data_IF_632411959242
#
_entry.id   IF_632411959242
#
_cell.length_a   1.000
_cell.length_b   1.000
_cell.length_c   1.000
_cell.angle_alpha   90.00
_cell.angle_beta   90.00
_cell.angle_gamma   90.00
#
_symmetry.space_group_name_H-M   'P 1'
#
loop_
_entity.id
_entity.type
_entity.pdbx_description
1 polymer ?
#
# COMPACT_ATOMS: atom_id res chain seq x y z
N UNK A 1 4.12 -26.34 -11.47
CA UNK A 1 3.25 -25.20 -11.73
C UNK A 1 1.96 -25.48 -12.50
N UNK A 2 1.22 -26.16 -11.91
CA UNK A 2 -0.03 -26.95 -12.52
C UNK A 2 -1.30 -26.57 -12.42
N UNK A 3 -1.60 -25.62 -10.62
CA UNK A 3 -2.33 -25.62 -10.24
C UNK A 3 -3.21 -24.02 -11.12
N UNK A 4 -4.78 -24.49 -10.70
CA UNK A 4 -5.16 -23.01 -11.32
C UNK A 4 -4.88 -21.90 -10.94
N UNK A 5 -4.37 -21.49 -9.48
CA UNK A 5 -3.51 -20.49 -9.19
C UNK A 5 -2.39 -20.13 -9.46
N UNK A 6 -1.30 -21.50 -9.45
CA UNK A 6 -0.07 -20.90 -10.26
C UNK A 6 -0.19 -20.69 -11.81
N UNK A 7 -0.95 -20.99 -12.84
CA UNK A 7 -1.65 -20.34 -13.81
C UNK A 7 -1.87 -19.00 -13.59
N UNK A 8 -2.61 -18.85 -13.24
CA UNK A 8 -3.51 -17.35 -12.92
C UNK A 8 -2.15 -16.79 -12.26
N UNK A 9 -1.05 -16.88 -12.04
CA UNK A 9 -0.18 -15.82 -11.32
C UNK A 9 1.03 -15.68 -12.22
N UNK A 10 0.39 -14.10 -12.78
CA UNK A 10 1.50 -13.64 -13.70
C UNK A 10 3.07 -13.23 -12.91
N UNK A 11 3.91 -13.41 -13.58
CA UNK A 11 5.34 -13.38 -12.85
C UNK A 11 5.54 -11.76 -12.32
N UNK A 12 5.64 -11.68 -11.25
CA UNK A 12 6.07 -10.15 -11.24
C UNK A 12 6.68 -9.32 -11.91
N UNK A 13 6.12 -8.30 -12.78
CA UNK A 13 6.80 -7.14 -13.19
C UNK A 13 7.34 -6.27 -11.86
N UNK A 14 8.66 -5.94 -12.52
CA UNK A 14 9.73 -5.04 -11.75
C UNK A 14 9.08 -3.26 -11.76
N UNK A 15 8.58 -3.34 -10.72
CA UNK A 15 7.88 -2.03 -10.29
C UNK A 15 8.80 -0.76 -10.29
N UNK A 16 8.94 0.06 -11.25
CA UNK A 16 10.19 1.17 -11.14
C UNK A 16 9.42 2.74 -10.29
N UNK A 17 10.05 3.42 -9.80
CA UNK A 17 9.43 4.75 -9.27
C UNK A 17 9.64 5.57 -10.22
N UNK A 18 8.64 6.72 -10.48
CA UNK A 18 8.70 7.70 -11.36
C UNK A 18 9.97 8.69 -10.95
N UNK A 19 10.48 8.76 -9.78
CA UNK A 19 11.61 9.31 -9.23
C UNK A 19 12.78 8.38 -9.93
N UNK A 20 13.27 7.59 -9.93
CA UNK A 20 14.27 6.93 -10.85
C UNK A 20 14.16 7.49 -11.77
N UNK A 21 13.10 7.35 -13.23
CA UNK A 21 13.06 7.91 -14.49
C UNK A 21 13.54 9.49 -14.52
N UNK A 22 13.03 9.82 -13.37
CA UNK A 22 13.62 11.54 -13.33
C UNK A 22 14.99 11.95 -13.04
N UNK A 23 15.75 11.20 -12.19
CA UNK A 23 16.53 10.98 -12.03
C UNK A 23 17.73 10.41 -13.57
N UNK A 24 17.42 9.64 -13.88
CA UNK A 24 17.88 9.10 -15.13
C UNK A 24 17.89 10.63 -16.54
N UNK A 25 16.62 11.45 -16.12
CA UNK A 25 16.40 12.35 -17.22
C UNK A 25 17.60 13.24 -16.44
N UNK A 26 18.00 13.96 -14.92
CA UNK A 26 18.95 14.73 -14.88
C UNK A 26 20.47 14.14 -14.79
N UNK A 27 20.66 12.99 -15.03
CA UNK A 27 21.99 12.47 -15.65
C UNK A 27 22.54 13.06 -16.61
N UNK A 28 21.72 13.01 -17.56
CA UNK A 28 21.43 12.64 -19.11
C UNK A 28 21.74 14.36 -19.18
N UNK A 29 21.36 15.32 -18.39
CA UNK A 29 21.48 17.10 -18.44
C UNK A 29 22.42 17.06 -17.78
N UNK A 30 23.05 16.43 -16.97
CA UNK A 30 24.43 16.50 -16.22
C UNK A 30 25.53 16.50 -17.21
N UNK A 31 24.86 15.24 -18.48
CA UNK A 31 26.60 14.72 -19.26
C UNK A 31 26.16 15.99 -20.13
N UNK A 32 25.13 16.88 -20.25
CA UNK A 32 25.12 17.78 -21.49
C UNK A 32 25.70 19.00 -20.83
N UNK A 33 25.41 19.41 -20.03
CA UNK A 33 26.37 20.05 -18.99
C UNK A 33 27.90 20.14 -19.14
N UNK A 34 27.78 18.91 -18.42
CA UNK A 34 29.27 18.11 -18.49
C UNK A 34 30.32 18.46 -20.00
N UNK A 35 29.73 18.12 -20.94
CA UNK A 35 30.51 18.33 -22.05
C UNK A 35 30.70 19.65 -22.62
N UNK A 36 29.16 20.19 -22.23
CA UNK A 36 29.46 21.81 -22.70
C UNK A 36 30.22 22.87 -21.73
N UNK A 37 30.96 22.35 -20.97
CA UNK A 37 31.66 23.58 -20.23
C UNK A 37 33.09 22.95 -20.55
N UNK A 38 33.64 21.76 -20.64
CA UNK A 38 34.31 21.11 -20.74
C UNK A 38 35.10 21.54 -22.25
N UNK A 39 33.99 21.81 -23.37
CA UNK A 39 34.38 22.63 -24.41
C UNK A 39 34.26 23.87 -24.66
N UNK A 40 33.15 24.55 -23.72
CA UNK A 40 33.95 25.85 -23.60
C UNK A 40 35.35 26.08 -22.66
N UNK A 41 35.58 25.40 -22.00
CA UNK A 41 36.95 25.84 -21.30
C UNK A 41 38.42 25.44 -22.29
N UNK A 42 38.06 24.45 -22.96
CA UNK A 42 38.97 23.84 -24.03
C UNK A 42 39.19 25.26 -25.23
N UNK A 43 38.18 25.35 -25.32
CA UNK A 43 37.77 26.52 -26.62
C UNK A 43 38.58 27.98 -25.76
N UNK A 44 38.27 28.50 -24.56
CA UNK A 44 38.95 29.39 -24.17
C UNK A 44 40.42 29.32 -23.58
N UNK A 45 40.46 28.25 -23.27
CA UNK A 45 41.73 28.10 -22.88
C UNK A 45 42.84 28.04 -24.39
N UNK A 46 42.39 27.96 -25.94
CA UNK A 46 43.11 28.18 -26.98
C UNK A 46 42.61 29.65 -27.26
N UNK A 47 41.83 30.21 -27.25
CA UNK A 47 42.32 31.52 -26.69
C UNK A 47 42.82 31.72 -26.38
N UNK A 48 42.97 31.88 -25.54
CA UNK A 48 43.96 32.38 -24.53
C UNK A 48 45.43 32.19 -24.94
N UNK A 49 46.06 31.00 -25.77
CA UNK A 49 47.02 30.97 -25.71
C UNK A 49 47.02 31.27 -27.27
N UNK A 50 46.52 32.02 -28.11
CA UNK A 50 46.70 32.97 -29.41
C UNK A 50 47.57 33.73 -29.05
N UNK A 51 48.04 33.85 -28.03
CA UNK A 51 49.27 34.77 -27.91
C UNK A 51 50.37 34.15 -27.17
N UNK A 52 51.40 33.97 -28.02
CA UNK A 52 52.99 33.75 -28.19
C UNK A 52 53.45 33.90 -26.73
N UNK A 53 53.24 35.01 -26.13
CA UNK A 53 53.78 35.38 -24.64
C UNK A 53 52.86 34.80 -23.33
N UNK A 54 51.85 33.90 -23.19
CA UNK A 54 51.09 33.31 -22.69
C UNK A 54 51.30 31.54 -22.87
N UNK A 55 51.44 31.48 -23.94
CA UNK A 55 51.35 29.71 -24.44
C UNK A 55 53.14 29.39 -23.71
N UNK A 56 54.34 30.33 -24.05
CA UNK A 56 55.32 29.28 -23.36
C UNK A 56 55.74 31.12 -22.57
N UNK A 57 56.01 30.93 -21.54
CA UNK A 57 56.39 32.03 -20.51
C UNK A 57 57.77 31.27 -20.49
N UNK A 58 58.64 32.35 -19.93
CA UNK A 58 60.40 32.24 -20.13
C UNK A 58 60.09 31.24 -18.74
N UNK A 59 59.83 30.84 -17.99
CA UNK A 59 59.46 30.22 -16.70
C UNK A 59 59.04 28.68 -17.19
N UNK A 60 58.71 28.76 -17.76
CA UNK A 60 57.81 27.32 -17.94
C UNK A 60 57.99 26.74 -19.56
N UNK A 61 58.69 26.40 -19.93
CA UNK A 61 59.11 26.15 -21.40
C UNK A 61 58.09 24.25 -21.93
N UNK A 62 57.74 24.29 -22.63
CA UNK A 62 57.11 23.05 -22.83
C UNK A 62 58.39 21.78 -23.25
N UNK A 63 57.83 20.62 -22.81
CA UNK A 63 58.87 19.55 -23.42
C UNK A 63 58.84 18.86 -25.18
N UNK A 64 60.14 18.71 -25.55
CA UNK A 64 59.86 18.55 -27.03
C UNK A 64 58.86 17.62 -27.53
N UNK A 65 58.50 16.48 -26.95
CA UNK A 65 57.63 15.87 -27.12
C UNK A 65 55.96 16.46 -27.49
N UNK A 66 55.75 17.47 -26.36
CA UNK A 66 54.80 18.19 -26.39
C UNK A 66 54.69 19.25 -27.90
N UNK A 67 55.60 19.74 -27.86
CA UNK A 67 55.41 20.66 -29.03
C UNK A 67 55.42 19.86 -30.58
N UNK A 68 56.01 18.72 -30.59
CA UNK A 68 55.55 17.86 -31.78
C UNK A 68 54.25 17.20 -32.13
N UNK A 69 53.54 17.31 -30.73
CA UNK A 69 52.38 16.40 -31.44
C UNK A 69 51.39 17.59 -31.71
N UNK A 70 50.48 17.10 -33.02
CA UNK A 70 49.29 17.95 -33.66
C UNK A 70 48.72 18.18 -32.84
N UNK A 71 48.07 19.31 -32.99
CA UNK A 71 47.05 20.20 -32.14
C UNK A 71 45.93 19.58 -32.07
N UNK A 72 45.05 18.81 -33.12
CA UNK A 72 44.38 18.34 -32.35
C UNK A 72 44.09 17.31 -31.41
N UNK A 73 45.25 16.35 -31.63
CA UNK A 73 45.82 15.23 -30.47
C UNK A 73 45.53 16.16 -29.19
N UNK A 74 46.00 17.15 -29.36
CA UNK A 74 46.45 18.41 -28.23
C UNK A 74 45.20 18.34 -27.30
N UNK A 75 44.23 19.14 -27.68
CA UNK A 75 43.07 19.81 -27.86
C UNK A 75 42.25 18.62 -27.59
N UNK A 76 42.16 17.72 -28.05
CA UNK A 76 41.44 15.94 -27.70
C UNK A 76 41.90 15.89 -25.94
N UNK A 77 43.00 15.64 -25.82
CA UNK A 77 43.56 15.50 -24.57
C UNK A 77 43.04 16.28 -23.76
N UNK A 78 43.24 17.83 -23.87
CA UNK A 78 43.29 19.07 -22.82
C UNK A 78 41.37 18.90 -22.59
N UNK A 79 40.56 18.76 -23.51
CA UNK A 79 39.03 18.47 -23.36
C UNK A 79 38.90 17.27 -22.26
N UNK A 80 39.64 16.29 -22.88
CA UNK A 80 39.15 14.87 -21.54
C UNK A 80 39.74 15.22 -20.54
N UNK A 81 40.65 16.29 -20.22
CA UNK A 81 41.40 16.81 -18.89
C UNK A 81 40.17 17.44 -18.50
N UNK A 82 39.77 18.08 -18.99
CA UNK A 82 38.58 19.06 -18.45
C UNK A 82 37.33 18.10 -17.94
N UNK A 83 37.10 17.34 -19.03
CA UNK A 83 36.13 16.26 -18.14
C UNK A 83 36.29 15.65 -17.28
N UNK A 84 37.43 15.47 -17.08
CA UNK A 84 38.31 14.59 -15.39
C UNK A 84 37.95 15.39 -14.45
N UNK A 85 38.51 16.68 -14.95
CA UNK A 85 38.76 18.01 -13.71
C UNK A 85 36.88 18.33 -13.64
N UNK A 86 36.35 18.16 -14.33
CA UNK A 86 34.70 18.62 -13.77
C UNK A 86 33.89 17.66 -13.40
N UNK A 87 34.44 16.26 -13.23
CA UNK A 87 33.45 14.95 -12.79
C UNK A 87 32.27 14.86 -11.76
N UNK A 88 33.41 15.61 -10.81
CA UNK A 88 32.34 15.98 -9.52
C UNK A 88 30.86 16.74 -10.06
N UNK A 89 30.65 17.05 -10.95
CA UNK A 89 29.24 17.55 -11.63
C UNK A 89 28.37 16.40 -11.35
N UNK A 90 28.53 15.42 -11.55
CA UNK A 90 27.84 14.20 -11.83
C UNK A 90 27.87 13.11 -10.43
N UNK A 91 26.75 13.99 -9.67
CA UNK A 91 27.20 13.27 -8.16
C UNK A 91 26.78 11.69 -8.35
N UNK A 92 28.11 10.97 -7.80
CA UNK A 92 28.35 9.54 -7.95
C UNK A 92 27.43 8.95 -6.97
N UNK A 93 27.79 9.56 -5.46
CA UNK A 93 26.66 8.67 -4.31
C UNK A 93 25.07 9.00 -4.61
N UNK A 94 24.21 9.54 -5.46
CA UNK A 94 22.93 10.24 -5.42
C UNK A 94 22.35 8.93 -5.69
N UNK A 95 22.65 8.38 -6.45
CA UNK A 95 21.83 6.77 -6.13
C UNK A 95 22.14 6.35 -4.75
N UNK A 96 22.70 6.06 -4.36
CA UNK A 96 23.16 4.88 -3.25
C UNK A 96 22.19 6.07 -1.94
N UNK A 97 22.13 7.13 -2.21
CA UNK A 97 21.81 7.92 -1.00
C UNK A 97 20.10 7.64 -0.92
N UNK A 98 19.67 7.92 -2.41
CA UNK A 98 18.41 7.94 -2.68
C UNK A 98 17.83 6.30 -1.87
N UNK A 99 18.49 5.76 -2.56
CA UNK A 99 17.98 4.11 -1.96
C UNK A 99 18.40 3.97 -0.39
N UNK A 100 19.22 4.53 0.16
CA UNK A 100 19.62 4.53 1.67
C UNK A 100 17.99 5.05 1.98
N UNK A 101 17.61 6.44 1.58
CA UNK A 101 16.73 6.78 2.20
C UNK A 101 15.38 6.43 2.05
N UNK A 102 15.35 5.32 0.48
CA UNK A 102 13.74 5.01 0.49
C UNK A 102 14.45 3.48 1.47
N UNK A 103 15.26 2.99 1.98
CA UNK A 103 15.30 1.58 2.87
C UNK A 103 14.69 2.71 3.99
N UNK A 104 15.62 3.65 4.22
CA UNK A 104 15.31 4.16 5.78
C UNK A 104 13.75 4.25 6.18
N UNK A 105 13.07 4.97 5.04
CA UNK A 105 11.70 5.50 4.63
C UNK A 105 10.55 4.35 5.03
N UNK A 106 11.18 2.78 4.67
CA UNK A 106 10.03 1.95 4.39
C UNK A 106 10.33 1.27 6.41
N UNK A 107 11.28 1.90 7.08
CA UNK A 107 11.66 1.40 8.58
C UNK A 107 10.48 2.54 9.06
N UNK A 108 10.69 3.57 8.50
CA UNK A 108 9.72 4.13 9.64
C UNK A 108 7.92 4.37 9.26
N UNK A 109 7.68 3.47 8.03
CA UNK A 109 6.34 3.20 7.97
C UNK A 109 5.76 1.87 9.01
N UNK A 110 6.66 0.61 9.19
CA UNK A 110 6.60 -0.70 9.50
C UNK A 110 6.99 -0.23 11.60
N UNK A 111 7.25 1.59 11.61
CA UNK A 111 7.66 1.28 13.27
C UNK A 111 6.73 2.87 13.71
N UNK A 112 5.33 3.14 12.64
CA UNK A 112 4.53 3.43 12.83
C UNK A 112 3.04 2.83 13.94
N UNK A 113 3.17 3.34 15.10
CA UNK A 113 1.90 2.57 15.61
C UNK A 113 0.73 3.27 15.97
N UNK A 114 0.60 3.87 14.67
CA UNK A 114 -1.21 3.56 14.51
C UNK A 114 -1.35 3.07 13.19
N UNK A 115 -0.23 2.32 12.53
CA UNK A 115 -0.87 1.19 11.40
C UNK A 115 -0.29 0.20 12.58
N UNK A 116 -0.96 -0.20 13.22
CA UNK A 116 -0.74 -1.58 14.28
C UNK A 116 -1.98 -1.96 14.68
N UNK A 117 -2.65 -3.25 13.77
CA UNK A 117 -3.88 -3.74 14.48
C UNK A 117 -3.76 -4.82 15.27
N UNK A 118 -4.57 -4.05 16.41
CA UNK A 118 -4.53 -4.54 17.74
C UNK A 118 -5.55 -6.07 18.01
N UNK A 119 -6.13 -6.29 16.95
CA UNK A 119 -6.95 -8.04 16.90
C UNK A 119 -6.50 -9.22 16.54
N UNK A 120 -5.52 -8.58 15.28
CA UNK A 120 -4.26 -9.80 14.71
C UNK A 120 -3.34 -9.42 15.29
N UNK A 121 -2.81 -8.22 15.73
CA UNK A 121 -1.25 -7.71 16.63
C UNK A 121 -0.32 -8.52 15.33
N UNK A 122 -0.70 -7.31 14.37
CA UNK A 122 0.12 -7.49 13.29
C UNK A 122 0.40 -6.26 12.56
N UNK A 123 1.55 -5.67 12.29
CA UNK A 123 2.23 -4.44 11.82
C UNK A 123 2.09 -4.27 10.49
N UNK A 124 1.76 -3.12 9.55
CA UNK A 124 2.30 -2.58 8.43
C UNK A 124 3.76 -3.11 8.05
N UNK A 125 3.32 -4.09 6.81
CA UNK A 125 4.48 -4.75 6.06
C UNK A 125 4.71 -4.08 5.20
N UNK A 126 5.97 -3.60 4.66
CA UNK A 126 6.75 -3.11 3.82
C UNK A 126 7.24 -3.91 2.85
N UNK A 127 6.69 -4.60 1.94
CA UNK A 127 7.14 -5.63 0.82
C UNK A 127 8.21 -4.91 -0.30
N UNK A 128 8.77 -3.66 -0.60
CA UNK A 128 9.29 -3.00 -1.12
C UNK A 128 9.51 -1.51 -1.00
N UNK A 129 10.60 -1.66 -0.48
CA UNK A 129 11.02 -0.03 -0.55
C UNK A 129 11.47 0.94 -1.68
N UNK A 130 11.20 0.97 -2.60
CA UNK A 130 10.92 1.33 -4.01
C UNK A 130 10.07 2.42 -4.50
N UNK A 131 8.66 2.08 -3.77
CA UNK A 131 7.62 2.65 -3.83
C UNK A 131 6.96 3.54 -3.13
N UNK A 132 8.06 4.04 -1.92
CA UNK A 132 7.52 4.74 -0.53
C UNK A 132 7.21 6.18 -1.20
N UNK A 133 7.95 6.48 -2.29
CA UNK A 133 7.21 7.78 -2.63
C UNK A 133 6.21 8.35 -3.90
N UNK A 134 5.86 7.13 -4.19
CA UNK A 134 4.54 6.60 -5.13
C UNK A 134 3.50 6.73 -4.48
N UNK A 135 3.63 6.28 -3.41
CA UNK A 135 2.41 6.15 -2.39
C UNK A 135 1.50 8.03 -2.06
N UNK A 136 2.74 8.97 -2.25
CA UNK A 136 2.15 10.07 -2.08
C UNK A 136 1.43 11.03 -3.31
N UNK A 137 1.93 9.85 -4.37
CA UNK A 137 1.63 10.57 -6.32
C UNK A 137 0.32 9.55 -6.25
N UNK A 138 -0.51 9.64 -5.67
CA UNK A 138 -1.62 8.28 -6.08
C UNK A 138 -3.00 9.10 -6.45
N UNK A 139 -3.57 9.16 -7.52
CA UNK A 139 -4.51 9.96 -7.64
C UNK A 139 -6.15 9.19 -7.52
N UNK A 140 -5.96 7.63 -8.19
CA UNK A 140 -6.93 6.97 -8.08
C UNK A 140 -6.76 5.74 -7.07
N UNK A 141 -7.69 5.79 -6.38
CA UNK A 141 -7.66 4.27 -5.36
C UNK A 141 -8.84 3.26 -6.01
N UNK A 142 -8.60 2.28 -6.41
CA UNK A 142 -8.99 1.80 -6.86
C UNK A 142 -9.71 0.10 -5.63
N UNK A 143 -10.47 0.76 -4.49
CA UNK A 143 -11.03 -0.55 -3.80
C UNK A 143 -11.99 -2.19 -3.97
N UNK A 144 -11.71 -2.94 -3.16
CA UNK A 144 -12.86 -3.42 -3.66
C UNK A 144 -13.95 -3.78 -2.38
N UNK A 145 -14.80 -4.16 -2.76
CA UNK A 145 -16.04 -4.25 -1.83
C UNK A 145 -15.50 -4.99 -0.74
N UNK A 146 -15.42 -6.38 -0.74
CA UNK A 146 -15.22 -7.28 0.13
C UNK A 146 -14.06 -7.41 0.90
N UNK A 147 -14.13 -7.66 1.88
CA UNK A 147 -12.72 -7.95 2.21
C UNK A 147 -11.63 -6.87 2.61
N UNK A 148 -12.52 -5.67 2.35
CA UNK A 148 -11.57 -3.97 2.41
C UNK A 148 -12.54 -3.14 2.69
N UNK A 149 -13.51 -2.40 2.23
CA UNK A 149 -14.64 -1.69 2.58
C UNK A 149 -15.72 -2.40 3.90
N UNK A 150 -16.08 -3.93 3.68
CA UNK A 150 -16.44 -4.18 4.65
C UNK A 150 -16.01 -5.69 4.77
N UNK A 151 -16.17 -5.88 6.61
CA UNK A 151 -15.71 -6.66 7.04
C UNK A 151 -16.61 -7.99 6.84
N UNK A 152 -16.29 -9.56 6.91
CA UNK A 152 -16.44 -10.47 6.26
C UNK A 152 -17.68 -11.02 7.54
N UNK A 153 -18.21 -9.80 7.96
CA UNK A 153 -19.32 -10.33 9.61
C UNK A 153 -20.12 -9.84 9.15
N UNK A 154 -21.27 -10.56 9.21
CA UNK A 154 -22.51 -9.93 8.39
C UNK A 154 -23.81 -10.57 10.04
N UNK A 155 -24.32 -9.56 10.41
CA UNK A 155 -25.21 -9.41 11.15
C UNK A 155 -26.23 -8.87 10.88
N UNK A 156 -27.62 -9.86 11.42
CA UNK A 156 -29.10 -9.64 11.52
C UNK A 156 -29.56 -8.56 12.50
N UNK A 157 -30.34 -7.15 11.79
CA UNK A 157 -30.25 -6.25 12.15
C UNK A 157 -31.54 -6.14 12.56
N UNK A 158 -32.49 -6.10 10.83
CA UNK A 158 -33.75 -5.86 11.14
C UNK A 158 -35.20 -7.58 10.62
N UNK A 159 -36.06 -7.17 10.16
CA UNK A 159 -36.74 -8.44 9.56
C UNK A 159 -38.12 -7.54 9.19
N UNK A 160 -38.82 -7.84 8.02
CA UNK A 160 -40.56 -7.13 8.13
C UNK A 160 -42.00 -8.42 7.58
N UNK A 161 -42.29 -8.84 8.89
CA UNK A 161 -43.14 -9.87 8.73
C UNK A 161 -44.39 -9.63 8.68
N UNK A 162 -45.26 -9.20 7.41
CA UNK A 162 -46.49 -9.55 7.23
C UNK A 162 -47.22 -7.37 7.54
N UNK A 163 -45.71 -6.35 7.29
CA UNK A 163 -46.05 -5.04 6.88
C UNK A 163 -45.38 -4.98 8.62
N UNK A 164 -45.20 -5.93 9.58
CA UNK A 164 -44.85 -5.46 10.55
C UNK A 164 -43.06 -5.60 10.68
N UNK A 165 -42.12 -4.37 11.37
CA UNK A 165 -40.57 -4.77 11.47
C UNK A 165 -40.38 -4.64 12.91
N UNK A 166 -39.61 -5.46 13.09
CA UNK A 166 -39.15 -6.25 14.18
C UNK A 166 -37.49 -6.13 14.03
N UNK A 167 -37.19 -5.68 15.03
CA UNK A 167 -35.57 -5.40 15.15
C UNK A 167 -35.09 -6.03 16.83
N UNK A 168 -34.00 -7.34 16.32
CA UNK A 168 -33.76 -8.18 17.54
C UNK A 168 -32.95 -7.11 18.53
N UNK A 169 -32.16 -6.25 18.48
CA UNK A 169 -31.48 -5.05 19.22
C UNK A 169 -32.13 -3.80 19.08
N UNK A 170 -32.94 -3.62 20.03
CA UNK A 170 -33.38 -1.84 20.34
C UNK A 170 -31.94 -1.17 20.92
N UNK A 171 -30.65 -1.78 21.32
CA UNK A 171 -29.91 -1.28 22.16
C UNK A 171 -28.53 -2.31 21.53
N UNK A 172 -27.59 -0.88 20.78
CA UNK A 172 -26.34 -1.39 20.19
C UNK A 172 -25.22 -0.27 21.41
N UNK A 173 -24.12 -0.90 22.18
CA UNK A 173 -23.36 -0.10 22.64
C UNK A 173 -24.38 0.79 24.17
N UNK A 174 -25.29 0.02 24.70
CA UNK A 174 -25.77 0.90 25.69
C UNK A 174 -26.33 2.38 25.32
N UNK A 175 -26.22 2.61 24.02
CA UNK A 175 -27.10 3.74 23.54
C UNK A 175 -28.41 3.82 22.31
N UNK A 176 -29.50 3.60 23.37
CA UNK A 176 -30.83 3.72 22.44
C UNK A 176 -30.70 4.54 21.24
N UNK A 177 -30.16 4.21 20.07
CA UNK A 177 -30.20 5.23 19.02
C UNK A 177 -31.48 6.29 19.01
N UNK A 178 -31.77 7.50 19.02
CA UNK A 178 -32.74 7.80 19.42
C UNK A 178 -33.54 8.34 17.91
N UNK A 179 -33.15 7.10 16.86
CA UNK A 179 -34.12 7.21 15.98
C UNK A 179 -35.02 5.83 15.74
N UNK A 180 -34.67 4.72 16.29
CA UNK A 180 -35.63 3.54 16.76
C UNK A 180 -37.00 3.41 16.77
N UNK A 181 -37.08 4.61 17.41
CA UNK A 181 -38.91 4.71 18.01
C UNK A 181 -39.57 6.14 16.70
N UNK A 182 -38.91 6.06 15.69
CA UNK A 182 -40.04 7.14 14.21
C UNK A 182 -39.97 6.82 12.87
N UNK A 183 -40.51 5.19 13.04
CA UNK A 183 -41.34 4.68 11.75
C UNK A 183 -42.29 3.87 12.27
N UNK A 184 -43.87 4.60 11.95
CA UNK A 184 -45.21 4.51 12.67
C UNK A 184 -45.23 3.06 13.04
N UNK A 185 -45.23 2.63 14.06
CA UNK A 185 -45.53 1.57 14.56
C UNK A 185 -46.64 1.58 14.02
N UNK A 186 -47.64 0.92 13.36
CA UNK A 186 -49.18 0.60 13.27
C UNK A 186 -49.34 0.05 14.62
N UNK A 187 -49.69 0.64 15.39
CA UNK A 187 -50.49 -0.05 16.54
C UNK A 187 -51.58 -1.11 16.32
N UNK A 188 -50.63 -2.83 16.29
CA UNK A 188 -51.39 -3.63 15.81
C UNK A 188 -50.52 -4.86 16.22
N UNK A 189 -51.09 -5.18 17.76
CA UNK A 189 -50.45 -6.18 18.41
C UNK A 189 -51.17 -7.32 17.32
N UNK A 190 -50.67 -8.59 16.85
CA UNK A 190 -51.22 -9.32 15.61
C UNK A 190 -52.26 -9.92 15.98
N UNK A 191 -53.15 -9.92 15.46
CA UNK A 191 -54.31 -10.64 16.02
C UNK A 191 -54.08 -12.36 16.10
N UNK A 192 -54.71 -13.00 16.33
CA UNK A 192 -54.32 -14.49 16.48
C UNK A 192 -53.87 -15.13 15.25
N UNK A 193 -54.44 -14.75 14.24
CA UNK A 193 -53.65 -15.06 12.46
C UNK A 193 -52.47 -14.66 12.57
N UNK A 194 -51.61 -13.73 13.13
CA UNK A 194 -50.51 -12.79 13.15
C UNK A 194 -49.32 -12.81 13.65
N UNK A 195 -49.85 -14.15 15.13
CA UNK A 195 -48.50 -14.74 15.71
C UNK A 195 -48.66 -16.50 15.01
N UNK A 196 -49.68 -17.19 13.95
CA UNK A 196 -49.03 -17.92 13.22
C UNK A 196 -48.35 -17.69 12.25
N UNK A 197 -48.41 -16.19 11.40
CA UNK A 197 -47.22 -16.18 10.48
C UNK A 197 -46.20 -16.02 10.91
N UNK A 198 -46.36 -15.28 11.83
CA UNK A 198 -44.87 -14.59 12.27
C UNK A 198 -44.21 -16.14 13.15
N UNK A 199 -44.53 -17.14 13.36
CA UNK A 199 -43.82 -18.16 13.52
C UNK A 199 -43.69 -19.34 12.64
N UNK A 200 -44.73 -19.60 11.52
CA UNK A 200 -44.20 -19.71 10.39
C UNK A 200 -42.75 -19.05 9.69
N UNK A 201 -42.61 -17.68 9.46
CA UNK A 201 -42.04 -17.04 8.98
C UNK A 201 -40.27 -17.55 9.95
N UNK A 202 -40.32 -17.59 11.06
CA UNK A 202 -39.19 -17.47 11.65
C UNK A 202 -38.70 -19.28 11.40
N UNK A 203 -39.87 -19.76 11.82
CA UNK A 203 -39.72 -21.52 11.29
C UNK A 203 -38.92 -21.78 9.55
N UNK A 204 -39.57 -20.73 9.30
CA UNK A 204 -38.90 -21.24 7.11
C UNK A 204 -37.38 -21.10 7.54
N UNK A 205 -36.78 -19.54 8.48
CA UNK A 205 -35.54 -19.15 8.50
C UNK A 205 -34.83 -19.93 8.76
N UNK A 206 -35.39 -20.86 10.05
CA UNK A 206 -34.90 -21.59 10.77
C UNK A 206 -34.41 -22.72 10.29
N UNK A 207 -34.89 -23.25 9.25
CA UNK A 207 -35.16 -24.86 8.10
C UNK A 207 -34.82 -25.01 6.81
N UNK A 208 -34.63 -23.64 6.13
CA UNK A 208 -34.14 -23.32 4.98
C UNK A 208 -32.78 -22.88 4.79
N UNK A 209 -31.62 -23.41 5.34
CA UNK A 209 -30.21 -22.83 5.32
C UNK A 209 -29.47 -23.85 5.47
N UNK A 210 -28.47 -23.75 5.10
CA UNK A 210 -27.49 -25.32 4.80
C UNK A 210 -26.12 -24.78 6.07
N UNK A 211 -26.54 -24.22 7.32
CA UNK A 211 -25.84 -24.13 8.09
C UNK A 211 -25.58 -25.11 8.93
N UNK A 212 -24.51 -25.84 9.20
CA UNK A 212 -24.14 -26.65 10.53
C UNK A 212 -23.58 -26.23 11.98
N UNK A 213 -24.44 -26.69 12.72
CA UNK A 213 -23.94 -26.21 14.34
C UNK A 213 -22.86 -27.18 14.02
N UNK A 214 -21.96 -26.60 15.12
CA UNK A 214 -20.56 -27.51 15.61
C UNK A 214 -20.49 -27.36 17.00
N UNK A 215 -20.77 -27.96 17.80
CA UNK A 215 -20.51 -27.94 19.56
C UNK A 215 -18.82 -27.81 19.57
N UNK A 216 -19.35 -27.15 20.60
CA UNK A 216 -17.93 -26.54 21.28
C UNK A 216 -17.38 -27.74 22.19
N UNK A 217 -16.45 -28.84 22.36
CA UNK A 217 -16.26 -30.16 23.25
C UNK A 217 -15.21 -28.99 24.07
N UNK A 218 -15.83 -28.40 25.17
CA UNK A 218 -14.67 -27.68 25.98
C UNK A 218 -13.94 -28.69 26.84
N UNK A 219 -12.88 -28.99 26.38
CA UNK A 219 -11.55 -30.01 26.92
C UNK A 219 -12.17 -29.35 28.30
N UNK A 220 -12.28 -30.84 29.61
CA UNK A 220 -12.24 -30.98 30.58
C UNK A 220 -10.85 -30.69 31.21
N UNK A 221 -10.56 -28.52 31.62
CA UNK A 221 -9.62 -29.14 32.07
C UNK A 221 -9.43 -27.10 32.40
N UNK A 222 -9.38 -26.57 33.17
CA UNK A 222 -8.59 -25.37 33.58
C UNK A 222 -9.72 -24.29 33.12
N UNK A 223 -10.92 -23.59 33.96
CA UNK A 223 -10.23 -22.23 34.48
C UNK A 223 -11.51 -22.09 35.17
N UNK A 224 -11.75 -21.81 36.64
CA UNK A 224 -12.01 -21.16 37.48
C UNK A 224 -12.41 -19.92 36.99
N UNK A 225 -13.65 -19.30 37.52
CA UNK A 225 -13.72 -17.98 37.00
C UNK A 225 -15.18 -17.59 36.42
N UNK A 226 -16.60 -18.00 37.25
CA UNK A 226 -17.59 -17.29 37.82
C UNK A 226 -17.85 -16.37 35.44
N UNK A 227 -18.82 -17.02 34.80
CA UNK A 227 -20.18 -16.55 34.07
C UNK A 227 -20.58 -17.28 33.13
N UNK A 228 -21.53 -17.84 33.21
CA UNK A 228 -22.88 -18.95 32.79
C UNK A 228 -21.74 -20.13 31.77
N UNK A 229 -22.54 -21.21 32.70
CA UNK A 229 -22.45 -22.79 31.56
C UNK A 229 -23.91 -22.62 30.42
N UNK A 230 -23.41 -21.91 29.15
CA UNK A 230 -24.04 -22.11 28.51
C UNK A 230 -23.39 -23.07 27.59
N UNK A 231 -23.32 -23.79 26.57
CA UNK A 231 -22.67 -24.57 25.66
C UNK A 231 -22.86 -23.96 24.26
N UNK A 232 -21.26 -23.28 24.25
CA UNK A 232 -20.80 -21.90 23.07
C UNK A 232 -20.87 -22.89 21.50
N UNK A 233 -22.34 -23.05 21.06
CA UNK A 233 -22.69 -23.94 20.02
C UNK A 233 -22.05 -22.74 18.86
N UNK A 234 -20.98 -23.00 18.08
CA UNK A 234 -20.57 -22.72 16.52
C UNK A 234 -21.27 -22.68 15.35
N UNK A 235 -21.67 -21.80 14.80
CA UNK A 235 -22.39 -22.00 13.30
C UNK A 235 -21.23 -21.97 12.19
N UNK A 236 -21.22 -23.07 11.48
CA UNK A 236 -20.44 -22.37 10.47
C UNK A 236 -21.47 -22.95 9.02
N UNK A 237 -21.42 -22.17 8.13
CA UNK A 237 -22.05 -22.27 7.00
C UNK A 237 -21.25 -21.97 5.76
N UNK A 238 -21.04 -22.08 4.10
CA UNK A 238 -20.65 -21.54 2.82
C UNK A 238 -21.16 -19.83 2.65
N UNK A 239 -21.91 -19.67 3.13
CA UNK A 239 -22.37 -18.21 3.21
C UNK A 239 -22.64 -17.73 4.67
N UNK A 240 -21.88 -16.05 4.93
CA UNK A 240 -21.97 -16.02 6.04
C UNK A 240 -23.46 -14.96 6.58
N UNK A 241 -24.50 -14.94 5.75
CA UNK A 241 -25.30 -14.51 5.32
C UNK A 241 -26.51 -15.38 6.04
N UNK A 242 -26.37 -16.61 5.92
CA UNK A 242 -27.27 -17.74 6.29
C UNK A 242 -26.82 -18.43 7.78
N UNK A 243 -25.44 -17.78 8.30
CA UNK A 243 -25.07 -17.82 10.04
C UNK A 243 -25.39 -16.63 10.47
N UNK A 244 -25.40 -15.36 9.38
CA UNK A 244 -26.42 -14.24 10.52
C UNK A 244 -27.39 -13.94 10.90
N UNK A 245 -28.29 -15.05 10.06
CA UNK A 245 -29.69 -15.49 9.78
C UNK A 245 -29.92 -16.34 11.06
N UNK A 246 -29.31 -17.22 11.13
CA UNK A 246 -29.65 -18.60 12.34
C UNK A 246 -29.02 -17.95 13.95
N UNK A 247 -28.12 -17.09 13.60
CA UNK A 247 -27.76 -16.69 15.09
C UNK A 247 -28.96 -15.45 15.45
N UNK A 248 -29.03 -14.44 14.47
CA UNK A 248 -30.29 -13.95 14.14
C UNK A 248 -31.47 -13.89 15.10
N UNK A 249 -31.71 -15.16 14.57
CA UNK A 249 -33.00 -16.04 14.95
C UNK A 249 -32.67 -17.02 16.45
N UNK A 250 -31.82 -17.22 16.93
CA UNK A 250 -30.82 -17.55 18.41
C UNK A 250 -31.09 -16.21 19.19
N UNK A 251 -31.18 -14.96 19.23
CA UNK A 251 -31.20 -13.83 20.09
C UNK A 251 -32.99 -13.47 20.54
#
# INVERSE_FOLDING_TARGET
>A
METKMALNYQSKSQKRSAVEKSMNAYLIVYLCILISKALINTVLKYVWQADPDNDEPFYNQKTDTERQRHILIRAFTDFLAFMVLFNYIIPVSMYVTVEMQKFLGSYFIMWDDEMFDEELGERAQVNTSDLNEELGQVEYVFTDKTGTLTENNMEFIECCVDGYVYVPDAICNGQVMPGATSMDMIDSSPGPGGKETEELFFRALCLCHTVQVKEEETVDGIKMGIHQNKATSFYISSSPDEVALVEGMKR
#
